data_IF_429167676167
#
_entry.id   IF_429167676167
#
_cell.length_a   1.000
_cell.length_b   1.000
_cell.length_c   1.000
_cell.angle_alpha   90.00
_cell.angle_beta   90.00
_cell.angle_gamma   90.00
#
_symmetry.space_group_name_H-M   'P 1'
#
loop_
_entity.id
_entity.type
_entity.pdbx_description
1 polymer ?
#
# COMPACT_ATOMS: atom_id res chain seq x y z
N UNK A 1 62.73 -7.39 -29.43
CA UNK A 1 63.13 -8.09 -28.19
C UNK A 1 61.79 -8.98 -27.56
N UNK A 2 61.41 -9.90 -28.07
CA UNK A 2 60.35 -11.12 -27.62
C UNK A 2 61.20 -12.10 -26.96
N UNK A 3 60.84 -13.16 -25.89
CA UNK A 3 59.46 -13.86 -26.70
C UNK A 3 58.70 -14.66 -25.94
N UNK A 4 58.24 -15.76 -26.51
CA UNK A 4 58.02 -17.02 -26.04
C UNK A 4 56.61 -17.30 -25.51
N UNK A 5 55.52 -18.26 -25.48
CA UNK A 5 55.16 -19.35 -26.51
C UNK A 5 53.42 -19.45 -25.70
N UNK A 6 52.68 -19.65 -27.14
CA UNK A 6 52.35 -20.66 -27.34
C UNK A 6 51.78 -21.82 -25.91
N UNK A 7 49.90 -22.57 -26.28
CA UNK A 7 49.74 -22.88 -27.60
C UNK A 7 48.05 -23.64 -26.95
N UNK A 8 47.73 -23.39 -27.53
CA UNK A 8 46.47 -24.54 -27.64
C UNK A 8 45.42 -25.10 -26.87
N UNK A 9 44.16 -25.17 -27.35
CA UNK A 9 43.00 -26.27 -27.41
C UNK A 9 41.81 -26.24 -26.25
N UNK A 10 40.65 -26.65 -26.83
CA UNK A 10 39.52 -27.23 -26.01
C UNK A 10 38.53 -26.53 -26.47
N UNK A 11 37.79 -27.33 -28.03
CA UNK A 11 36.36 -27.05 -28.09
C UNK A 11 35.72 -28.15 -27.04
N UNK A 12 34.63 -27.52 -27.36
CA UNK A 12 33.29 -28.38 -26.24
C UNK A 12 31.84 -27.29 -26.74
N UNK A 13 31.68 -28.15 -28.07
CA UNK A 13 30.43 -28.11 -28.70
C UNK A 13 29.18 -28.49 -27.69
N UNK A 14 28.48 -27.54 -27.54
CA UNK A 14 26.97 -27.29 -26.40
C UNK A 14 26.43 -28.31 -27.47
N UNK A 15 25.95 -29.56 -26.34
CA UNK A 15 24.81 -30.42 -27.26
C UNK A 15 23.50 -29.98 -27.02
N UNK A 16 22.24 -29.39 -28.27
CA UNK A 16 21.20 -28.89 -28.69
C UNK A 16 19.76 -29.60 -28.18
N UNK A 17 19.61 -29.10 -26.84
CA UNK A 17 18.71 -29.49 -26.35
C UNK A 17 17.18 -29.67 -27.49
N UNK A 18 16.89 -30.85 -27.86
CA UNK A 18 15.74 -30.66 -28.99
C UNK A 18 14.24 -30.88 -27.83
N UNK A 19 13.75 -30.02 -27.49
CA UNK A 19 12.84 -29.85 -26.72
C UNK A 19 11.45 -30.04 -27.41
N UNK A 20 11.12 -31.59 -27.08
CA UNK A 20 10.21 -32.24 -27.73
C UNK A 20 8.39 -31.32 -27.17
N UNK A 21 7.30 -31.17 -27.79
CA UNK A 21 6.08 -29.95 -27.61
C UNK A 21 5.31 -31.65 -26.62
N UNK A 22 5.58 -31.29 -25.31
CA UNK A 22 4.92 -31.33 -24.19
C UNK A 22 3.12 -31.56 -24.46
N UNK A 23 2.47 -32.20 -25.19
CA UNK A 23 1.09 -32.58 -25.16
C UNK A 23 0.44 -32.01 -23.91
N UNK A 24 -0.50 -30.89 -23.65
CA UNK A 24 -1.48 -30.71 -22.93
C UNK A 24 -2.28 -31.00 -22.64
N UNK A 25 -2.85 -31.80 -21.62
CA UNK A 25 -3.80 -32.87 -21.06
C UNK A 25 -4.82 -31.74 -20.67
N UNK A 26 -5.74 -32.07 -20.53
CA UNK A 26 -6.97 -30.76 -19.58
C UNK A 26 -7.19 -30.86 -18.71
N UNK A 27 -7.13 -29.97 -17.65
CA UNK A 27 -7.34 -30.40 -16.34
C UNK A 27 -8.75 -30.74 -15.91
N UNK A 28 -9.28 -32.25 -16.43
CA UNK A 28 -10.09 -32.44 -15.46
C UNK A 28 -10.22 -32.36 -14.11
N UNK A 29 -10.60 -31.84 -13.04
CA UNK A 29 -11.45 -32.12 -11.76
C UNK A 29 -12.38 -31.11 -11.55
N UNK A 30 -13.49 -31.45 -11.73
CA UNK A 30 -14.72 -31.24 -11.19
C UNK A 30 -14.62 -31.83 -9.68
N UNK A 31 -13.99 -31.06 -8.41
CA UNK A 31 -14.34 -31.51 -7.37
C UNK A 31 -15.77 -31.23 -6.82
N UNK A 32 -16.56 -32.01 -6.63
CA UNK A 32 -18.13 -32.11 -5.82
C UNK A 32 -17.85 -32.32 -4.56
N UNK A 33 -17.66 -31.11 -4.07
CA UNK A 33 -17.70 -31.49 -2.49
C UNK A 33 -18.84 -31.49 -2.50
N UNK A 34 -19.54 -33.02 -1.29
CA UNK A 34 -20.45 -33.17 -0.67
C UNK A 34 -20.78 -32.71 0.58
N UNK A 35 -21.65 -31.43 0.91
CA UNK A 35 -21.55 -31.01 2.35
C UNK A 35 -22.83 -32.73 3.03
N UNK A 36 -22.40 -33.40 3.74
CA UNK A 36 -23.18 -33.84 4.43
C UNK A 36 -23.84 -33.44 5.65
N UNK A 37 -25.09 -32.32 5.26
CA UNK A 37 -25.77 -31.85 6.13
C UNK A 37 -26.81 -33.44 6.80
N UNK A 38 -27.09 -33.19 8.09
CA UNK A 38 -27.75 -34.03 9.10
C UNK A 38 -29.52 -33.55 8.97
N UNK A 39 -29.79 -34.91 8.46
CA UNK A 39 -31.27 -34.18 8.05
C UNK A 39 -32.47 -34.77 9.55
N UNK A 40 -32.41 -33.54 9.91
CA UNK A 40 -33.78 -33.67 10.98
C UNK A 40 -34.93 -33.45 9.74
N UNK A 41 -35.50 -35.25 9.63
CA UNK A 41 -37.27 -35.53 9.01
C UNK A 41 -37.77 -34.07 9.33
N UNK A 42 -38.97 -33.37 8.78
CA UNK A 42 -40.58 -33.29 8.78
C UNK A 42 -40.70 -32.57 7.54
N UNK A 43 -42.31 -32.49 7.13
CA UNK A 43 -42.97 -31.80 5.87
C UNK A 43 -42.81 -32.05 4.58
N UNK A 44 -43.57 -32.98 4.04
CA UNK A 44 -43.84 -33.64 2.32
C UNK A 44 -44.52 -31.57 1.84
N UNK A 45 -43.25 -31.03 1.18
CA UNK A 45 -43.47 -29.81 0.37
C UNK A 45 -42.71 -30.14 -0.90
N UNK A 46 -43.27 -29.74 -1.87
CA UNK A 46 -42.37 -29.77 -3.30
C UNK A 46 -42.08 -28.29 -3.34
N UNK A 47 -41.22 -27.86 -2.71
CA UNK A 47 -40.16 -26.79 -3.08
C UNK A 47 -39.06 -27.02 -4.04
N UNK A 48 -39.29 -25.96 -5.19
CA UNK A 48 -38.56 -26.20 -6.46
C UNK A 48 -37.27 -25.41 -5.60
N UNK A 49 -36.33 -26.58 -5.00
CA UNK A 49 -34.87 -25.98 -4.78
C UNK A 49 -34.04 -25.76 -6.19
N UNK A 50 -34.64 -23.24 -6.13
CA UNK A 50 -33.84 -23.20 -7.46
C UNK A 50 -32.33 -23.17 -6.58
N UNK A 51 -31.64 -23.93 -7.42
CA UNK A 51 -29.91 -23.48 -6.98
C UNK A 51 -29.58 -22.69 -7.64
N UNK A 52 -29.28 -21.84 -7.14
CA UNK A 52 -28.16 -20.25 -8.04
C UNK A 52 -26.94 -20.62 -7.73
N UNK A 53 -26.67 -21.26 -9.11
CA UNK A 53 -25.39 -21.56 -9.80
C UNK A 53 -24.87 -20.33 -9.83
N UNK A 54 -23.98 -19.85 -8.89
CA UNK A 54 -23.24 -18.62 -8.77
C UNK A 54 -21.86 -18.68 -9.90
N UNK A 55 -22.38 -19.27 -11.53
CA UNK A 55 -20.92 -19.64 -12.13
C UNK A 55 -20.51 -18.16 -12.31
N UNK A 56 -19.40 -18.39 -11.42
CA UNK A 56 -18.04 -17.09 -11.03
C UNK A 56 -18.05 -16.64 -9.95
N UNK A 57 -18.41 -17.05 -8.89
CA UNK A 57 -17.54 -17.05 -7.51
C UNK A 57 -15.99 -18.02 -7.35
N UNK A 58 -15.18 -17.30 -7.28
CA UNK A 58 -14.04 -17.79 -7.64
C UNK A 58 -13.68 -17.66 -5.65
N UNK A 59 -12.05 -18.36 -5.89
CA UNK A 59 -11.79 -18.34 -4.37
C UNK A 59 -11.37 -17.21 -4.31
N UNK A 60 -10.93 -16.00 -4.93
CA UNK A 60 -10.91 -14.93 -4.81
C UNK A 60 -12.25 -13.82 -4.54
N UNK A 61 -13.41 -14.31 -4.49
CA UNK A 61 -14.54 -13.70 -3.52
C UNK A 61 -14.99 -13.76 -2.53
N UNK A 62 -14.10 -15.14 -2.42
CA UNK A 62 -14.53 -15.70 -0.51
C UNK A 62 -13.32 -14.99 0.29
N UNK A 63 -11.99 -14.94 -0.20
CA UNK A 63 -11.28 -14.24 0.46
C UNK A 63 -10.73 -12.54 0.32
N UNK A 64 -11.74 -12.54 -0.74
CA UNK A 64 -11.18 -10.66 -1.09
C UNK A 64 -10.23 -10.92 -2.11
N UNK A 65 -10.47 -10.85 -3.33
CA UNK A 65 -8.75 -11.34 -4.72
C UNK A 65 -8.00 -10.23 -4.68
N UNK A 66 -8.28 -9.28 -3.68
CA UNK A 66 -6.72 -8.25 -3.66
C UNK A 66 -6.19 -8.91 -2.48
N UNK A 67 -6.54 -9.99 -1.51
CA UNK A 67 -5.35 -10.65 -0.29
C UNK A 67 -4.69 -11.68 -0.75
N UNK A 68 -4.94 -11.91 -2.13
CA UNK A 68 -3.91 -13.32 -2.66
C UNK A 68 -2.96 -12.84 -4.14
N UNK A 69 -3.02 -11.15 -3.51
CA UNK A 69 -2.22 -10.56 -4.78
C UNK A 69 -1.00 -10.61 -4.04
N UNK A 70 0.17 -10.30 -5.15
CA UNK A 70 1.52 -10.03 -4.93
C UNK A 70 2.11 -8.65 -5.48
N UNK A 71 0.99 -7.65 -4.95
CA UNK A 71 1.36 -6.45 -5.11
C UNK A 71 2.35 -5.82 -4.42
N UNK A 72 2.77 -6.32 -3.32
CA UNK A 72 3.40 -5.64 -1.73
C UNK A 72 5.03 -5.67 -2.62
N UNK A 73 5.32 -6.35 -3.57
CA UNK A 73 7.14 -6.01 -4.60
C UNK A 73 6.57 -4.37 -5.15
N UNK A 74 6.05 -4.56 -6.04
CA UNK A 74 5.53 -3.05 -6.35
C UNK A 74 5.12 -2.20 -5.63
N UNK A 75 4.75 -2.27 -5.02
CA UNK A 75 4.25 -1.35 -3.36
C UNK A 75 5.59 -0.74 -3.05
N UNK A 76 5.95 -1.11 -2.66
CA UNK A 76 7.78 -1.15 -1.66
C UNK A 76 8.70 -0.22 -3.08
N UNK A 77 8.49 -0.71 -4.39
CA UNK A 77 9.31 -0.10 -5.42
C UNK A 77 8.57 1.26 -5.78
N UNK A 78 7.19 1.44 -5.82
CA UNK A 78 6.67 3.10 -5.81
C UNK A 78 6.51 3.57 -4.98
N UNK A 79 6.35 3.16 -3.72
CA UNK A 79 7.18 3.96 -2.21
C UNK A 79 8.35 4.94 -2.73
N UNK A 80 9.48 3.92 -2.93
CA UNK A 80 10.93 4.49 -3.04
C UNK A 80 11.06 5.44 -4.53
N UNK A 81 10.72 4.95 -6.00
CA UNK A 81 10.12 5.77 -6.73
C UNK A 81 9.87 6.83 -6.60
N UNK A 82 8.50 6.88 -6.61
CA UNK A 82 7.55 8.48 -6.39
C UNK A 82 7.58 9.46 -5.11
N UNK A 83 8.09 8.63 -4.19
CA UNK A 83 8.58 9.25 -3.07
C UNK A 83 7.11 9.70 -2.48
N UNK A 84 6.02 10.03 -2.97
CA UNK A 84 4.75 10.84 -2.45
C UNK A 84 3.57 9.85 -3.50
N UNK A 85 2.97 9.11 -2.80
CA UNK A 85 2.45 8.27 -3.30
C UNK A 85 0.38 9.07 -3.02
N UNK A 86 -0.48 9.02 -3.89
CA UNK A 86 -1.94 8.76 -3.04
C UNK A 86 -2.87 7.36 -3.27
N UNK A 87 -3.01 7.59 -2.43
CA UNK A 87 -3.85 5.68 -2.33
C UNK A 87 -5.56 5.52 -2.07
N UNK A 88 -6.61 4.97 -2.40
CA UNK A 88 -7.62 4.75 -2.57
C UNK A 88 -7.82 3.30 -1.69
N UNK A 89 -8.90 3.70 -0.82
CA UNK A 89 -8.83 1.96 0.02
C UNK A 89 -10.28 1.91 -0.12
N UNK A 90 -10.61 0.16 -0.30
CA UNK A 90 -12.28 0.17 -0.14
C UNK A 90 -12.50 0.64 1.09
N UNK A 91 -14.22 0.92 1.14
CA UNK A 91 -14.90 1.30 2.11
C UNK A 91 -15.00 0.93 3.77
N UNK A 92 -14.60 -0.65 2.90
CA UNK A 92 -14.62 -1.52 4.38
C UNK A 92 -13.60 -1.29 5.58
N UNK A 93 -12.63 -0.56 4.92
CA UNK A 93 -11.38 -0.53 5.91
C UNK A 93 -10.41 -1.84 5.47
N UNK A 94 -9.43 -1.90 6.49
CA UNK A 94 -8.39 -3.30 6.81
C UNK A 94 -7.45 -3.55 6.05
N UNK A 95 -7.41 -2.89 4.62
CA UNK A 95 -6.58 -3.39 3.38
C UNK A 95 -4.98 -2.51 3.72
N UNK A 96 -5.74 -1.26 4.11
CA UNK A 96 -4.26 -0.54 4.16
C UNK A 96 -2.86 -0.91 5.18
N UNK A 97 -3.66 -1.38 6.27
CA UNK A 97 -2.88 -2.55 7.62
C UNK A 97 -1.65 -3.39 6.62
N UNK A 98 -2.43 -4.05 5.56
CA UNK A 98 -1.20 -4.79 4.81
C UNK A 98 0.13 -3.94 4.09
N UNK A 99 -0.26 -2.86 3.82
CA UNK A 99 0.58 -2.24 2.49
C UNK A 99 1.68 -1.11 3.98
N UNK A 100 1.09 -0.83 4.71
CA UNK A 100 1.77 -0.34 6.10
C UNK A 100 2.34 -1.17 6.62
N UNK A 101 2.05 -2.18 7.24
CA UNK A 101 2.78 -3.37 8.02
C UNK A 101 4.34 -3.52 7.10
N UNK A 102 3.94 -3.93 6.12
CA UNK A 102 5.11 -4.08 5.02
C UNK A 102 6.08 -3.20 5.07
N UNK A 103 6.17 -1.56 4.94
CA UNK A 103 6.62 -1.01 5.29
C UNK A 103 7.52 -0.73 6.38
N UNK A 104 6.45 -1.00 7.83
CA UNK A 104 7.40 -1.08 9.05
C UNK A 104 8.00 -2.22 8.94
N UNK A 105 7.93 -3.43 8.34
CA UNK A 105 9.02 -4.38 8.21
C UNK A 105 10.02 -3.72 7.83
N UNK A 106 10.05 -2.62 7.02
CA UNK A 106 11.43 -2.27 6.36
C UNK A 106 12.19 -1.30 7.07
N UNK A 107 11.60 -0.94 8.00
CA UNK A 107 12.35 -0.34 8.71
C UNK A 107 11.86 1.21 8.36
N UNK A 108 10.86 1.46 8.64
CA UNK A 108 10.00 2.62 8.34
C UNK A 108 9.07 3.34 9.09
N UNK A 109 9.68 4.35 9.84
CA UNK A 109 8.60 4.89 11.15
C UNK A 109 7.49 5.64 10.23
N UNK A 110 6.69 5.63 11.44
CA UNK A 110 4.57 6.36 11.28
C UNK A 110 4.44 7.56 11.35
N UNK A 111 3.95 8.41 11.07
CA UNK A 111 3.53 9.72 11.43
C UNK A 111 1.94 9.47 11.04
N UNK A 112 1.45 9.15 12.07
CA UNK A 112 0.19 9.10 11.67
C UNK A 112 -0.97 10.31 11.15
N UNK A 113 -1.54 10.88 10.67
CA UNK A 113 -2.51 12.26 10.94
C UNK A 113 -3.56 12.42 10.44
N UNK A 114 -4.28 12.95 11.15
CA UNK A 114 -5.75 12.91 9.88
C UNK A 114 -5.82 14.61 9.19
N UNK A 115 -6.08 14.53 8.02
CA UNK A 115 -6.12 15.45 7.15
C UNK A 115 -7.52 16.78 7.62
N UNK A 116 -8.24 15.81 8.61
CA UNK A 116 -9.55 17.25 8.71
C UNK A 116 -8.90 18.11 10.19
N UNK A 117 -7.37 17.40 11.10
CA UNK A 117 -7.09 17.62 12.30
C UNK A 117 -6.10 18.37 11.55
N UNK A 118 -5.71 19.19 10.58
CA UNK A 118 -3.89 19.40 9.97
C UNK A 118 -4.11 20.33 10.53
N UNK A 119 -5.14 21.36 9.60
CA UNK A 119 -5.08 22.66 9.00
C UNK A 119 -4.41 22.44 8.11
N UNK A 120 -3.48 23.61 7.72
CA UNK A 120 -2.27 24.21 6.87
C UNK A 120 -1.21 22.79 6.70
N UNK A 121 -0.92 22.30 5.97
CA UNK A 121 -0.08 20.94 5.92
C UNK A 121 1.02 21.66 6.06
N UNK A 122 1.48 23.35 5.47
CA UNK A 122 2.67 23.83 5.30
C UNK A 122 3.28 24.12 6.85
N UNK A 123 2.51 24.83 7.16
CA UNK A 123 2.80 25.06 8.61
C UNK A 123 3.02 24.73 9.58
N UNK A 124 1.54 23.10 9.75
CA UNK A 124 1.64 22.15 10.61
C UNK A 124 3.02 21.35 10.78
N UNK A 125 3.61 20.94 9.39
CA UNK A 125 4.41 19.96 9.02
C UNK A 125 5.43 20.32 9.46
N UNK A 126 6.13 21.73 8.86
CA UNK A 126 7.45 21.92 8.70
C UNK A 126 8.30 23.45 9.62
N UNK A 127 7.12 23.82 10.16
CA UNK A 127 7.18 25.08 10.81
C UNK A 127 6.65 24.77 12.51
N UNK A 128 7.13 25.96 13.03
CA UNK A 128 6.97 26.05 14.75
C UNK A 128 5.40 26.62 14.35
N UNK A 129 4.47 25.82 14.91
CA UNK A 129 2.79 26.34 14.96
C UNK A 129 2.37 26.59 16.02
N UNK A 130 1.49 27.64 16.28
CA UNK A 130 0.63 27.96 17.42
C UNK A 130 -0.34 27.29 17.45
N UNK A 131 -0.94 26.38 19.10
CA UNK A 131 -1.62 25.67 18.89
C UNK A 131 -2.33 26.57 20.60
N UNK A 132 -3.79 26.86 19.52
CA UNK A 132 -4.63 27.12 21.42
C UNK A 132 -5.33 26.46 22.16
N UNK A 133 -4.84 25.93 23.03
CA UNK A 133 -5.54 24.78 24.18
C UNK A 133 -7.47 25.19 24.06
N UNK A 134 -8.20 24.74 24.32
CA UNK A 134 -9.59 24.70 25.00
C UNK A 134 -9.36 25.63 26.12
N UNK A 135 -9.70 26.85 26.66
CA UNK A 135 -9.60 27.14 27.29
C UNK A 135 -10.78 27.58 28.47
N UNK A 136 -12.18 26.53 28.03
CA UNK A 136 -13.52 26.75 28.10
C UNK A 136 -14.02 27.74 29.15
N UNK A 137 -13.71 29.23 28.55
CA UNK A 137 -13.78 30.17 29.85
C UNK A 137 -13.08 30.36 30.91
N UNK A 138 -12.93 29.70 31.52
CA UNK A 138 -12.16 29.33 32.93
C UNK A 138 -10.79 29.72 33.09
N UNK A 139 -9.60 29.16 32.31
CA UNK A 139 -7.88 29.81 31.98
C UNK A 139 -8.39 30.93 30.58
N UNK A 140 -6.90 31.71 30.81
CA UNK A 140 -6.79 32.80 30.02
C UNK A 140 -6.28 31.78 28.97
N UNK A 141 -6.18 32.72 27.42
CA UNK A 141 -6.15 32.58 26.47
C UNK A 141 -4.79 32.32 26.49
N UNK A 142 -3.76 30.90 26.01
CA UNK A 142 -2.84 30.45 26.27
C UNK A 142 -2.58 30.13 24.58
N UNK A 143 -1.08 30.12 24.39
CA UNK A 143 -0.54 29.54 22.96
C UNK A 143 0.40 28.58 23.55
N UNK A 144 0.51 27.77 22.74
CA UNK A 144 1.30 26.45 22.72
C UNK A 144 1.58 26.31 21.72
N UNK A 145 3.13 26.80 21.59
CA UNK A 145 4.01 26.65 20.40
C UNK A 145 4.49 25.02 20.10
N UNK A 146 3.93 24.30 18.61
CA UNK A 146 4.13 22.72 18.83
C UNK A 146 5.60 22.93 17.84
N UNK A 147 6.73 22.03 18.14
CA UNK A 147 7.75 22.13 17.03
C UNK A 147 7.08 21.78 15.65
N UNK A 148 7.97 21.62 14.48
CA UNK A 148 7.61 21.08 13.54
C UNK A 148 7.41 19.30 13.41
N UNK A 149 6.27 18.78 13.10
CA UNK A 149 6.08 17.83 13.39
C UNK A 149 6.94 16.41 12.62
N UNK A 150 7.25 16.46 11.48
CA UNK A 150 8.00 15.93 10.38
C UNK A 150 9.64 16.33 11.11
N UNK A 151 10.50 17.56 11.35
CA UNK A 151 11.71 17.74 11.65
C UNK A 151 11.98 16.99 12.69
N UNK A 152 10.80 17.55 13.87
CA UNK A 152 10.79 17.03 15.70
C UNK A 152 11.18 14.99 15.42
N UNK A 153 10.37 14.36 14.76
CA UNK A 153 10.26 13.10 14.50
C UNK A 153 11.22 12.67 13.59
N UNK A 154 11.73 13.19 12.86
CA UNK A 154 13.50 12.69 11.88
C UNK A 154 14.45 12.62 12.93
N UNK A 155 14.80 14.09 13.76
CA UNK A 155 15.76 14.29 14.88
C UNK A 155 15.52 13.05 15.68
N UNK A 156 14.47 12.56 16.00
CA UNK A 156 14.41 11.24 17.46
C UNK A 156 14.23 10.08 16.49
N UNK A 157 14.39 9.83 15.15
CA UNK A 157 14.25 8.76 14.53
C UNK A 157 15.67 7.76 14.91
N UNK A 158 15.74 6.13 15.12
CA UNK A 158 16.74 5.76 15.12
C UNK A 158 18.07 5.76 14.06
N UNK A 159 19.06 5.71 14.28
CA UNK A 159 20.26 6.06 13.20
C UNK A 159 20.19 5.20 11.58
N UNK A 160 19.51 3.44 12.06
CA UNK A 160 19.32 3.03 11.25
C UNK A 160 17.86 2.47 10.83
N UNK A 161 16.71 3.52 11.30
CA UNK A 161 15.65 3.73 10.41
C UNK A 161 15.84 3.85 8.91
N UNK A 162 15.10 3.64 8.29
CA UNK A 162 15.09 3.66 6.75
C UNK A 162 15.04 5.33 6.61
N UNK A 163 13.72 5.84 7.30
CA UNK A 163 13.05 6.83 7.22
C UNK A 163 11.74 6.90 7.41
N UNK A 164 10.72 8.54 7.28
CA UNK A 164 9.43 9.01 7.95
C UNK A 164 8.37 8.82 7.03
N UNK A 165 7.50 7.83 6.86
CA UNK A 165 6.13 8.02 6.46
C UNK A 165 5.51 8.60 6.96
N UNK A 166 5.06 9.96 6.39
CA UNK A 166 3.35 10.57 6.83
C UNK A 166 2.89 10.34 5.98
N UNK A 167 2.09 9.25 6.79
CA UNK A 167 0.57 8.74 6.59
C UNK A 167 -0.70 9.45 6.90
N UNK A 168 -1.13 10.19 5.96
CA UNK A 168 -2.31 11.29 5.75
C UNK A 168 -3.74 10.39 5.74
N UNK A 169 -4.76 10.05 6.88
CA UNK A 169 -6.02 9.67 6.80
C UNK A 169 -7.05 10.68 6.20
N UNK A 170 -7.72 10.59 5.54
CA UNK A 170 -8.78 11.16 4.99
C UNK A 170 -8.41 12.66 3.80
N UNK A 171 -6.84 12.46 3.07
CA UNK A 171 -6.54 13.62 2.28
C UNK A 171 -7.28 13.92 1.49
N UNK A 172 -8.67 13.23 1.16
CA UNK A 172 -9.60 13.45 0.06
C UNK A 172 -10.55 15.01 0.68
N UNK A 173 -10.26 15.78 1.76
CA UNK A 173 -10.69 16.99 1.89
C UNK A 173 -9.56 17.42 1.39
N UNK A 174 -8.32 17.47 1.76
CA UNK A 174 -7.18 18.46 1.61
C UNK A 174 -7.60 18.95 -0.21
N UNK A 175 -7.16 20.19 -0.73
CA UNK A 175 -7.27 21.18 -1.97
C UNK A 175 -6.09 20.46 -2.37
N UNK A 176 -6.00 21.03 -3.83
CA UNK A 176 -5.59 20.73 -4.18
C UNK A 176 -4.07 21.00 -4.38
N UNK A 177 -3.80 22.58 -3.70
CA UNK A 177 -2.63 23.01 -3.28
C UNK A 177 -1.99 22.58 -2.27
N UNK A 178 -2.63 21.45 -1.32
CA UNK A 178 -2.74 21.48 -0.69
C UNK A 178 -1.55 20.08 -0.37
N UNK A 179 -2.21 18.99 -1.35
CA UNK A 179 -1.78 18.33 -2.32
C UNK A 179 -0.50 18.15 -2.96
N UNK A 180 -0.72 19.06 -3.59
CA UNK A 180 1.27 19.57 -3.94
C UNK A 180 2.05 20.15 -3.33
N UNK A 181 1.74 20.66 -2.33
CA UNK A 181 3.09 20.89 -1.10
C UNK A 181 3.29 19.49 -0.37
N UNK A 182 2.40 18.43 -0.44
CA UNK A 182 2.47 17.09 0.06
C UNK A 182 3.70 16.23 -0.48
N UNK A 183 3.59 16.30 -2.10
CA UNK A 183 4.21 16.18 -3.33
C UNK A 183 5.64 16.60 -3.20
N UNK A 184 5.44 17.68 -2.82
CA UNK A 184 7.15 18.66 -2.72
C UNK A 184 7.83 18.42 -1.60
N UNK A 185 7.37 17.81 -1.00
CA UNK A 185 8.00 17.41 0.83
C UNK A 185 8.53 16.32 0.66
N UNK A 186 9.08 15.45 -0.03
CA UNK A 186 9.80 14.46 0.16
C UNK A 186 11.18 15.01 -0.61
N UNK A 187 10.72 16.17 -1.51
CA UNK A 187 12.05 16.74 -2.27
C UNK A 187 12.54 18.04 -1.21
N UNK A 188 12.07 18.50 -0.24
CA UNK A 188 12.94 19.36 0.60
C UNK A 188 12.98 18.19 1.74
N UNK A 189 12.69 17.02 2.09
CA UNK A 189 13.48 15.99 3.16
C UNK A 189 13.53 14.67 2.56
N UNK A 190 14.66 14.68 2.16
CA UNK A 190 15.05 13.22 1.20
C UNK A 190 14.32 11.81 2.12
N UNK A 191 14.45 11.96 3.53
CA UNK A 191 14.27 10.68 4.35
C UNK A 191 12.79 10.60 4.29
N UNK A 192 11.83 11.04 4.34
CA UNK A 192 10.56 11.93 3.80
C UNK A 192 9.57 11.03 2.88
N UNK A 193 8.89 9.82 3.18
CA UNK A 193 7.88 9.60 2.54
C UNK A 193 6.75 10.15 2.55
N UNK A 194 5.56 10.35 1.48
CA UNK A 194 4.15 10.51 2.03
C UNK A 194 3.14 9.37 1.46
N UNK A 195 2.24 9.38 2.34
CA UNK A 195 1.07 8.53 1.91
C UNK A 195 -0.15 9.33 2.08
N UNK A 196 -1.03 9.36 1.37
CA UNK A 196 -2.69 10.21 1.31
C UNK A 196 -3.50 9.77 0.68
N UNK A 197 -4.20 9.56 2.05
CA UNK A 197 -5.76 8.96 0.94
C UNK A 197 -6.66 9.94 0.84
N UNK A 198 -6.76 9.84 -0.73
CA UNK A 198 -7.68 10.72 -1.63
C UNK A 198 -9.11 10.41 -2.26
N UNK A 199 -9.40 9.48 -1.02
CA UNK A 199 -10.44 8.72 -1.52
C UNK A 199 -10.41 7.20 -1.63
N UNK A 200 -11.42 6.64 -2.09
CA UNK A 200 -12.13 5.71 -2.21
C UNK A 200 -12.09 4.80 -3.91
N UNK A 201 -12.05 3.41 -3.69
CA UNK A 201 -12.05 2.29 -4.71
C UNK A 201 -12.49 1.16 -4.16
N UNK A 202 -12.68 0.47 -5.18
CA UNK A 202 -13.30 -1.28 -4.92
C UNK A 202 -12.19 -1.81 -4.34
N UNK A 203 -10.51 -1.79 -5.16
CA UNK A 203 -10.23 -2.76 -4.66
C UNK A 203 -8.47 -1.34 -3.77
N UNK A 204 -7.61 -1.49 -2.87
CA UNK A 204 -7.01 -1.17 -3.07
C UNK A 204 -5.77 -0.59 -4.16
N UNK A 205 -6.07 0.93 -4.30
CA UNK A 205 -5.13 1.63 -5.53
C UNK A 205 -4.18 2.50 -5.20
N UNK A 206 -3.04 2.66 -5.68
CA UNK A 206 -2.36 3.57 -5.18
C UNK A 206 -1.98 4.11 -6.71
N UNK A 207 -1.69 5.71 -6.50
CA UNK A 207 -0.93 6.42 -7.85
C UNK A 207 0.07 7.55 -7.55
N UNK A 208 0.85 7.73 -8.30
CA UNK A 208 1.74 8.87 -7.64
C UNK A 208 1.01 10.35 -6.99
N UNK A 209 1.45 10.73 -6.00
CA UNK A 209 0.77 12.13 -5.62
C UNK A 209 0.74 13.03 -6.72
N UNK A 210 2.02 13.25 -7.69
CA UNK A 210 2.05 14.49 -8.42
C UNK A 210 1.01 14.75 -9.41
N UNK A 211 0.47 13.17 -9.95
CA UNK A 211 -0.77 13.05 -11.31
C UNK A 211 -1.79 14.00 -10.64
N UNK A 212 -2.33 13.23 -9.30
CA UNK A 212 -3.71 14.20 -8.73
C UNK A 212 -3.36 15.39 -7.88
N UNK A 213 -2.40 15.77 -7.55
CA UNK A 213 -2.19 17.32 -7.61
C UNK A 213 -2.27 18.31 -8.67
N UNK A 214 -2.10 18.09 -10.03
CA UNK A 214 -2.10 18.53 -11.04
C UNK A 214 -0.74 18.96 -11.46
N UNK A 215 0.39 18.81 -11.05
CA UNK A 215 1.63 18.92 -10.95
C UNK A 215 2.51 18.24 -12.27
#
# INVERSE_FOLDING_TARGET
MPPLASMLNGAALAPSLHLHPRRLRPPTSAATLQVIGRRTRFGTGKGRAVTVRCEGIGIGDFIGGDLLKFDLGQWLSDVEEHKALAIYSPHEGGYEGRYLNRLRYQGYYFLDLSARGLGDPETTLTKIHPVCPAHLGKQPIARWYFPPEVDYRLDALPPNAKGLVVWIIEAKVLSKAELQFLALLPTLRPKVRVIAECGNWRKFMWKPLKEIAGA
#
